data_IF_621554945731
#
_entry.id   IF_621554945731
#
_cell.length_a   1.000
_cell.length_b   1.000
_cell.length_c   1.000
_cell.angle_alpha   90.00
_cell.angle_beta   90.00
_cell.angle_gamma   90.00
#
_symmetry.space_group_name_H-M   'P 1'
#
loop_
_entity.id
_entity.type
_entity.pdbx_description
1 polymer ?
#
# COMPACT_ATOMS: atom_id res chain seq x y z
N UNK A 1 28.82 -2.72 10.02
CA UNK A 1 27.70 -3.12 11.12
C UNK A 1 26.53 -2.15 10.59
N UNK A 2 25.47 -2.97 9.84
CA UNK A 2 24.34 -2.41 9.28
C UNK A 2 23.31 -2.00 10.04
N UNK A 3 22.88 -1.01 10.28
CA UNK A 3 21.94 -0.26 11.11
C UNK A 3 20.89 -1.06 10.76
N UNK A 4 20.40 -2.38 11.40
CA UNK A 4 19.07 -2.75 11.55
C UNK A 4 18.02 -1.92 11.99
N UNK A 5 17.44 -1.16 11.06
CA UNK A 5 16.19 -0.50 11.12
C UNK A 5 15.02 -0.89 11.89
N UNK A 6 15.37 -0.57 13.60
CA UNK A 6 14.45 -0.82 14.31
C UNK A 6 13.29 0.28 13.97
N UNK A 7 11.96 -0.28 14.11
CA UNK A 7 10.88 0.58 14.39
C UNK A 7 10.82 1.15 15.92
N UNK A 8 10.63 2.12 15.93
CA UNK A 8 10.31 3.25 16.93
C UNK A 8 9.30 3.27 16.96
N UNK A 9 8.63 4.42 16.35
CA UNK A 9 7.60 4.71 15.83
C UNK A 9 6.62 3.60 15.16
N UNK A 10 5.49 2.97 15.61
CA UNK A 10 4.84 2.49 15.07
C UNK A 10 3.65 2.94 13.97
N UNK A 11 3.08 4.62 14.67
CA UNK A 11 2.21 5.32 13.66
C UNK A 11 2.10 6.66 14.02
N UNK A 12 1.57 7.79 13.62
CA UNK A 12 1.48 8.71 13.54
C UNK A 12 -0.50 8.79 14.73
N UNK A 13 -1.46 7.92 14.62
CA UNK A 13 -2.35 8.29 14.94
C UNK A 13 -3.03 8.91 14.24
N UNK A 14 -2.97 8.48 13.08
CA UNK A 14 -4.04 9.33 11.57
C UNK A 14 -5.03 8.55 11.58
N UNK A 15 -4.93 7.06 11.23
CA UNK A 15 -6.21 6.23 11.44
C UNK A 15 -6.24 5.49 12.26
N UNK A 16 -7.25 5.22 12.87
CA UNK A 16 -7.97 4.73 13.68
C UNK A 16 -8.25 3.07 13.22
N UNK A 17 -7.59 2.28 14.00
CA UNK A 17 -7.43 0.59 13.52
C UNK A 17 -8.26 -0.19 14.47
N UNK A 18 -9.08 -0.83 14.59
CA UNK A 18 -9.90 -1.67 14.88
C UNK A 18 -9.84 -2.80 14.67
N UNK A 19 -9.29 -4.18 15.01
CA UNK A 19 -9.32 -5.63 15.03
C UNK A 19 -10.81 -6.13 14.87
N UNK A 20 -11.16 -6.98 13.65
CA UNK A 20 -12.31 -7.61 13.50
C UNK A 20 -12.20 -8.88 13.86
N UNK A 21 -10.59 -9.64 13.62
CA UNK A 21 -10.06 -10.78 13.92
C UNK A 21 -8.62 -10.58 13.95
N UNK A 22 -8.17 -12.27 13.75
CA UNK A 22 -6.39 -12.40 13.98
C UNK A 22 -6.08 -11.54 12.72
N UNK A 23 -6.41 -11.40 11.56
CA UNK A 23 -5.71 -11.19 10.46
C UNK A 23 -6.61 -10.05 9.75
N UNK A 24 -8.01 -9.51 10.42
CA UNK A 24 -8.94 -8.33 9.15
C UNK A 24 -8.80 -6.85 10.67
N UNK A 25 -8.51 -6.25 10.03
CA UNK A 25 -8.37 -4.86 10.50
C UNK A 25 -9.45 -3.88 9.92
N UNK A 26 -10.32 -2.86 10.52
CA UNK A 26 -10.32 -1.74 9.87
C UNK A 26 -9.98 -0.61 10.32
N UNK A 27 -9.49 0.04 9.19
CA UNK A 27 -8.87 1.44 9.00
C UNK A 27 -9.95 2.43 8.84
N UNK A 28 -9.94 3.27 9.70
CA UNK A 28 -10.82 4.64 9.65
C UNK A 28 -9.76 5.73 9.90
N UNK A 29 -9.92 6.88 9.24
CA UNK A 29 -10.18 8.40 8.85
C UNK A 29 -11.76 9.03 8.81
N UNK A 30 -11.84 9.56 9.66
CA UNK A 30 -13.22 10.68 9.41
C UNK A 30 -14.23 9.80 9.18
N UNK A 31 -15.00 9.71 8.06
CA UNK A 31 -16.21 9.36 7.87
C UNK A 31 -15.62 7.94 6.62
N UNK A 32 -13.83 7.81 6.24
CA UNK A 32 -14.06 6.55 5.45
C UNK A 32 -13.97 5.65 6.26
N UNK A 33 -13.75 4.50 5.51
CA UNK A 33 -12.87 3.31 5.97
C UNK A 33 -12.18 2.16 4.69
N UNK A 34 -11.59 1.46 5.22
CA UNK A 34 -11.12 0.32 4.50
C UNK A 34 -10.64 -1.20 5.76
N UNK A 35 -11.21 -2.36 5.13
CA UNK A 35 -10.70 -3.43 5.79
C UNK A 35 -9.43 -3.76 5.01
N UNK A 36 -8.03 -4.16 5.84
CA UNK A 36 -6.79 -4.63 5.78
C UNK A 36 -6.57 -5.72 6.18
N UNK A 37 -6.07 -6.37 5.65
CA UNK A 37 -5.63 -7.83 5.76
C UNK A 37 -3.93 -7.35 6.56
N UNK A 38 -3.63 -8.25 7.54
CA UNK A 38 -2.50 -8.05 8.63
C UNK A 38 -2.13 -9.65 7.70
N UNK A 39 -1.06 -9.98 7.51
CA UNK A 39 -0.43 -11.39 7.34
C UNK A 39 0.53 -11.61 8.46
N UNK A 40 0.27 -12.96 9.08
CA UNK A 40 1.10 -13.19 10.40
C UNK A 40 2.07 -14.24 9.02
N UNK A 41 3.26 -13.65 9.11
CA UNK A 41 4.06 -14.37 8.66
C UNK A 41 5.11 -15.50 9.22
N UNK A 42 5.41 -16.28 9.25
CA UNK A 42 6.36 -16.97 9.40
C UNK A 42 7.71 -16.16 9.13
N UNK A 43 8.62 -15.81 9.99
CA UNK A 43 10.01 -15.12 9.52
C UNK A 43 10.67 -16.17 9.22
N UNK A 44 11.14 -16.29 7.71
CA UNK A 44 12.30 -17.09 7.53
C UNK A 44 13.91 -16.45 7.83
N UNK A 45 14.77 -16.88 7.56
CA UNK A 45 15.83 -16.62 7.07
C UNK A 45 16.37 -15.47 6.55
N UNK A 46 15.65 -15.90 5.40
CA UNK A 46 15.40 -14.80 3.85
C UNK A 46 14.99 -13.56 4.15
N UNK A 47 13.68 -13.89 4.67
CA UNK A 47 13.15 -12.21 4.93
C UNK A 47 13.71 -11.51 5.95
N UNK A 48 14.49 -12.45 7.22
CA UNK A 48 14.78 -11.32 8.10
C UNK A 48 16.41 -11.09 7.36
N UNK A 49 17.20 -11.28 6.29
CA UNK A 49 17.84 -10.61 5.76
C UNK A 49 17.30 -9.86 4.34
N UNK A 50 15.70 -9.68 3.63
CA UNK A 50 15.24 -9.00 3.32
C UNK A 50 14.35 -8.27 3.85
N UNK A 51 12.96 -8.01 2.80
CA UNK A 51 12.71 -6.67 3.43
C UNK A 51 11.39 -6.49 4.25
N UNK A 52 11.46 -7.88 5.26
CA UNK A 52 9.85 -7.77 6.08
C UNK A 52 10.56 -7.94 7.67
N UNK A 53 10.84 -7.59 7.88
CA UNK A 53 11.60 -6.97 9.49
C UNK A 53 10.53 -6.98 10.90
N UNK A 54 9.12 -7.19 10.60
CA UNK A 54 8.86 -7.71 12.07
C UNK A 54 7.34 -9.12 12.26
N UNK A 55 7.71 -9.79 11.20
CA UNK A 55 6.53 -11.18 11.36
C UNK A 55 5.14 -11.04 11.41
N UNK A 56 4.80 -9.32 11.39
CA UNK A 56 3.35 -8.55 11.68
C UNK A 56 3.56 -7.93 10.25
N UNK A 57 3.06 -7.90 9.52
CA UNK A 57 2.70 -7.53 7.79
C UNK A 57 1.91 -6.34 8.21
N UNK A 58 2.26 -4.76 8.63
CA UNK A 58 1.26 -3.84 8.81
C UNK A 58 1.21 -2.36 7.95
N UNK A 59 0.52 -1.87 8.45
CA UNK A 59 1.06 -0.35 7.28
C UNK A 59 1.39 0.39 8.01
N UNK A 60 2.96 1.07 7.27
CA UNK A 60 4.25 1.23 7.39
C UNK A 60 3.78 3.28 7.92
N UNK A 61 4.24 4.13 8.34
CA UNK A 61 4.29 5.10 8.98
C UNK A 61 4.17 6.11 7.76
N UNK A 62 5.17 6.23 6.90
CA UNK A 62 4.32 6.67 5.92
C UNK A 62 3.61 6.27 4.58
N UNK A 63 3.50 5.07 4.77
CA UNK A 63 2.08 4.82 4.09
C UNK A 63 0.91 5.53 4.48
N UNK A 64 0.72 5.11 6.06
CA UNK A 64 -0.20 5.81 6.57
C UNK A 64 -0.66 7.52 6.25
N UNK A 65 0.52 7.71 6.60
CA UNK A 65 0.81 9.61 6.09
C UNK A 65 0.04 9.84 4.52
N UNK A 66 0.45 8.72 3.44
CA UNK A 66 0.27 9.06 2.43
C UNK A 66 -1.20 9.01 1.75
N UNK A 67 -2.09 7.60 2.68
CA UNK A 67 -3.28 7.44 2.98
C UNK A 67 -4.08 8.47 3.42
N UNK A 68 -3.72 8.73 5.16
CA UNK A 68 -4.51 10.37 5.32
C UNK A 68 -4.74 11.32 4.66
N UNK A 69 -3.46 11.71 3.60
CA UNK A 69 -3.30 12.60 2.76
C UNK A 69 -4.01 12.95 1.61
N UNK A 70 -4.13 10.90 1.02
CA UNK A 70 -5.35 11.30 -0.40
C UNK A 70 -6.56 11.47 0.49
N UNK A 71 -6.65 11.00 1.52
CA UNK A 71 -8.60 11.59 1.76
C UNK A 71 -8.83 12.94 2.10
N UNK A 72 -7.30 13.68 2.42
CA UNK A 72 -7.59 15.03 2.52
C UNK A 72 -7.67 15.39 1.82
N UNK A 73 -7.52 14.96 0.17
CA UNK A 73 -7.04 15.73 -0.85
C UNK A 73 -7.80 14.73 -1.98
N UNK A 74 -8.91 14.52 -1.96
CA UNK A 74 -9.73 13.59 -2.84
C UNK A 74 -9.98 13.82 -4.21
N UNK A 75 -10.24 15.31 -3.96
CA UNK A 75 -10.62 15.59 -5.27
C UNK A 75 -9.69 16.09 -6.48
N UNK A 76 -8.29 15.91 -5.72
CA UNK A 76 -7.08 16.07 -6.52
C UNK A 76 -7.13 14.94 -7.52
N UNK A 77 -7.52 13.79 -7.18
CA UNK A 77 -7.87 12.47 -8.22
C UNK A 77 -8.64 12.94 -9.05
N UNK A 78 -9.97 13.16 -9.23
CA UNK A 78 -11.07 13.36 -10.28
C UNK A 78 -10.64 12.71 -11.04
N UNK A 79 -11.16 12.04 -12.15
CA UNK A 79 -10.51 12.06 -13.58
C UNK A 79 -8.92 11.21 -13.65
N UNK A 80 -8.21 11.29 -13.02
CA UNK A 80 -7.00 11.44 -13.02
C UNK A 80 -6.68 9.44 -12.80
N UNK A 81 -5.79 8.97 -13.75
CA UNK A 81 -5.26 7.32 -13.76
C UNK A 81 -4.01 7.92 -12.92
N UNK A 82 -4.29 6.80 -11.92
CA UNK A 82 -3.29 6.68 -10.69
C UNK A 82 -2.16 5.80 -10.58
N UNK A 83 -1.35 5.68 -10.54
CA UNK A 83 -0.52 4.33 -9.80
C UNK A 83 0.50 4.58 -8.90
N UNK A 84 0.00 3.41 -7.91
CA UNK A 84 1.31 3.35 -6.61
C UNK A 84 1.95 2.27 -7.01
N UNK A 85 3.43 2.95 -6.68
CA UNK A 85 4.49 2.05 -7.08
C UNK A 85 5.30 1.04 -5.31
N UNK A 86 5.34 0.21 -5.16
CA UNK A 86 5.71 -0.46 -4.23
C UNK A 86 4.18 -0.37 -3.14
N UNK A 87 3.21 -0.18 -3.05
CA UNK A 87 2.36 -0.62 -2.42
C UNK A 87 2.39 -1.13 -1.36
N UNK A 88 3.30 -2.27 -1.00
CA UNK A 88 3.51 -3.06 -0.25
C UNK A 88 2.61 -4.29 -0.29
N UNK A 89 1.74 -4.10 1.42
CA UNK A 89 0.63 -5.47 1.49
C UNK A 89 -0.55 -4.99 1.27
N UNK A 90 -0.45 -4.10 1.42
CA UNK A 90 -1.98 -3.06 1.94
C UNK A 90 -2.20 -2.40 0.73
N UNK A 91 -1.97 -1.35 0.23
CA UNK A 91 -1.59 -0.67 -1.21
C UNK A 91 -3.04 0.33 0.01
N UNK A 92 -2.76 1.11 0.94
CA UNK A 92 -3.82 1.69 1.81
C UNK A 92 -4.36 3.53 1.35
N UNK A 93 -3.41 3.95 0.26
CA UNK A 93 -3.58 4.83 -0.33
C UNK A 93 -4.52 4.90 -1.72
N UNK A 94 -3.78 3.83 -2.33
CA UNK A 94 -4.53 3.14 -3.73
C UNK A 94 -5.90 2.80 -3.33
N UNK A 95 -5.95 2.19 -2.37
CA UNK A 95 -7.40 1.37 -1.44
C UNK A 95 -8.80 2.46 -1.93
N UNK A 96 -8.00 3.63 -0.82
CA UNK A 96 -8.82 4.85 -0.55
C UNK A 96 -9.21 5.76 -1.47
N UNK A 97 -8.29 5.97 -2.73
CA UNK A 97 -8.37 6.79 -3.58
C UNK A 97 -9.88 6.11 -4.49
N UNK A 98 -9.37 4.87 -4.35
CA UNK A 98 -10.60 3.61 -5.58
C UNK A 98 -11.74 4.15 -4.70
N UNK A 99 -12.03 3.93 -3.50
CA UNK A 99 -13.31 3.78 -2.84
C UNK A 99 -13.90 5.22 -3.34
N UNK A 100 -13.14 6.16 -2.87
CA UNK A 100 -14.33 7.53 -2.06
C UNK A 100 -13.51 8.87 -2.97
N UNK A 101 -12.56 8.91 -4.24
CA UNK A 101 -12.39 9.58 -4.86
C UNK A 101 -13.38 9.08 -6.66
N UNK A 102 -13.41 10.15 -8.12
CA UNK A 102 -14.22 10.10 -9.15
C UNK A 102 -12.78 9.86 -9.89
N UNK A 103 -11.51 8.90 -9.28
CA UNK A 103 -10.46 8.49 -10.24
C UNK A 103 -10.55 7.55 -11.93
N UNK A 104 -10.13 7.91 -12.78
CA UNK A 104 -10.08 7.26 -14.07
C UNK A 104 -10.04 5.71 -14.02
N UNK A 105 -8.76 5.73 -13.52
CA UNK A 105 -7.97 4.27 -12.92
C UNK A 105 -7.31 4.22 -11.45
N UNK A 106 -7.07 3.11 -11.27
CA UNK A 106 -6.02 3.51 -10.16
C UNK A 106 -5.36 2.33 -10.17
N UNK A 107 -4.14 2.07 -10.32
CA UNK A 107 -3.17 0.73 -10.99
C UNK A 107 -2.60 0.27 -9.49
N UNK A 108 -2.54 -0.58 -9.13
CA UNK A 108 -1.67 -0.62 -7.74
C UNK A 108 -0.89 -1.65 -8.20
N UNK A 109 0.24 -1.34 -7.47
CA UNK A 109 1.46 -2.23 -8.07
C UNK A 109 2.87 -2.98 -7.07
N UNK A 110 3.36 -4.33 -7.02
CA UNK A 110 4.42 -4.34 -5.72
C UNK A 110 5.29 -5.21 -6.58
N UNK A 111 6.46 -5.32 -6.41
CA UNK A 111 7.47 -6.24 -6.92
C UNK A 111 7.44 -7.48 -6.31
N UNK A 112 6.67 -7.72 -4.92
CA UNK A 112 6.86 -9.26 -4.32
C UNK A 112 5.49 -9.82 -4.79
N UNK A 113 4.97 -10.73 -5.10
CA UNK A 113 4.12 -11.38 -5.73
C UNK A 113 3.10 -11.59 -4.28
N UNK A 114 3.53 -12.11 -3.24
CA UNK A 114 2.73 -12.11 -2.14
C UNK A 114 2.33 -10.83 -1.80
N UNK A 115 2.47 -9.56 -1.54
CA UNK A 115 1.60 -8.22 -1.71
C UNK A 115 0.69 -8.42 -2.66
N UNK A 116 0.90 -8.22 -3.88
CA UNK A 116 0.00 -7.90 -5.10
C UNK A 116 -1.64 -9.41 -4.22
N UNK A 117 -1.01 -11.02 -4.29
CA UNK A 117 -1.61 -11.08 -3.61
C UNK A 117 -2.96 -11.07 -2.85
N UNK A 118 -1.89 -10.48 -1.53
CA UNK A 118 -2.88 -10.11 -0.91
C UNK A 118 -3.41 -9.22 -0.93
N UNK A 119 -3.18 -8.14 -1.60
CA UNK A 119 -3.87 -6.42 -2.21
C UNK A 119 -5.44 -7.06 -2.51
N UNK A 120 -5.14 -8.12 -3.54
CA UNK A 120 -6.13 -8.60 -4.26
C UNK A 120 -7.34 -9.09 -3.91
N UNK A 121 -6.92 -9.74 -2.46
CA UNK A 121 -7.84 -9.88 -1.20
C UNK A 121 -8.31 -8.49 -0.39
N UNK A 122 -7.89 -7.70 -0.37
CA UNK A 122 -8.41 -6.48 -0.02
C UNK A 122 -9.29 -5.73 -0.35
N UNK A 123 -9.23 -6.21 -2.27
CA UNK A 123 -9.84 -5.56 -2.89
C UNK A 123 -10.85 -5.98 -2.63
N UNK A 124 -11.22 -7.69 -2.74
CA UNK A 124 -12.53 -8.00 -2.60
C UNK A 124 -13.07 -7.77 -1.53
N UNK A 125 -12.61 -7.77 -0.11
CA UNK A 125 -13.50 -7.59 0.96
C UNK A 125 -13.50 -5.84 1.06
N UNK A 126 -13.55 -5.12 0.55
CA UNK A 126 -13.33 -3.59 0.15
C UNK A 126 -14.75 -3.37 -1.25
N UNK A 127 -15.13 -4.46 -1.77
CA UNK A 127 -16.48 -4.71 -2.89
C UNK A 127 -15.33 -3.46 -3.82
N UNK A 128 -14.56 -3.61 -4.31
CA UNK A 128 -13.62 -2.64 -5.51
C UNK A 128 -13.92 -3.41 -6.94
N UNK A 129 -14.61 -4.23 -6.92
CA UNK A 129 -14.71 -5.32 -8.28
C UNK A 129 -15.46 -4.44 -9.39
N UNK A 130 -16.35 -3.68 -9.18
CA UNK A 130 -17.14 -2.97 -10.21
C UNK A 130 -16.01 -1.43 -9.93
N UNK A 131 -15.33 -1.65 -9.78
CA UNK A 131 -14.55 0.19 -9.79
C UNK A 131 -13.18 0.02 -10.62
N UNK A 132 -12.96 1.30 -11.31
CA UNK A 132 -11.64 1.30 -12.18
C UNK A 132 -10.65 1.13 -11.58
N UNK A 133 -10.42 -0.18 -10.76
CA UNK A 133 -9.02 -0.74 -10.16
C UNK A 133 -8.57 -1.59 -10.73
N UNK A 134 -7.01 -2.05 -10.50
CA UNK A 134 -6.27 -3.22 -10.96
C UNK A 134 -5.22 -3.47 -10.50
N UNK A 135 -4.55 -4.30 -10.00
CA UNK A 135 -3.57 -4.90 -9.12
C UNK A 135 -2.55 -5.53 -9.79
N UNK A 136 -1.55 -5.75 -10.21
CA UNK A 136 -0.67 -6.08 -10.58
C UNK A 136 1.17 -6.62 -10.23
N UNK A 137 1.88 -7.57 -10.97
CA UNK A 137 3.13 -7.43 -10.09
C UNK A 137 3.89 -6.48 -10.96
N UNK A 138 4.54 -5.00 -10.34
CA UNK A 138 5.68 -4.63 -11.46
C UNK A 138 6.90 -4.55 -10.16
N UNK A 139 8.38 -5.26 -10.93
CA UNK A 139 8.99 -4.74 -10.48
C UNK A 139 10.12 -3.53 -10.82
N UNK A 140 10.47 -3.24 -10.35
CA UNK A 140 11.37 -1.47 -10.56
C UNK A 140 12.37 -1.99 -11.71
N UNK A 141 12.64 -0.82 -12.52
CA UNK A 141 12.99 -1.54 -13.58
C UNK A 141 12.26 -1.94 -14.97
N UNK A 142 11.17 -2.26 -14.47
CA UNK A 142 10.13 -2.96 -15.63
C UNK A 142 9.37 -1.63 -16.34
N UNK A 143 9.38 -1.70 -17.80
CA UNK A 143 8.56 -0.56 -18.51
C UNK A 143 6.98 -0.98 -18.47
N UNK A 144 6.23 -0.02 -18.02
CA UNK A 144 4.72 -0.07 -18.67
C UNK A 144 4.47 0.33 -19.98
N UNK A 145 3.58 0.04 -21.17
CA UNK A 145 3.04 0.99 -21.79
C UNK A 145 1.98 2.09 -21.42
N UNK A 146 1.89 2.01 -20.25
CA UNK A 146 0.63 2.82 -19.55
C UNK A 146 0.99 4.46 -19.25
N UNK A 147 0.67 5.44 -19.54
CA UNK A 147 0.93 6.89 -19.09
C UNK A 147 -0.37 7.33 -17.59
N UNK A 148 0.33 7.60 -16.79
CA UNK A 148 -0.45 7.70 -15.28
C UNK A 148 -0.30 9.27 -15.41
N UNK A 149 -1.31 10.16 -14.61
CA UNK A 149 -1.37 11.07 -14.26
C UNK A 149 -1.02 11.98 -12.97
N UNK A 150 -1.04 11.01 -12.09
CA UNK A 150 0.11 10.42 -11.13
C UNK A 150 0.69 9.53 -10.52
N UNK A 151 1.32 9.32 -10.13
CA UNK A 151 2.61 8.59 -9.28
C UNK A 151 2.87 8.36 -7.87
N UNK A 152 2.17 7.43 -6.41
CA UNK A 152 2.17 7.57 -5.54
C UNK A 152 3.50 6.39 -5.30
N UNK A 153 3.97 6.82 -4.30
CA UNK A 153 5.08 5.55 -3.40
C UNK A 153 5.23 6.17 -1.84
N UNK A 154 5.02 5.51 -1.27
CA UNK A 154 5.49 5.69 0.55
C UNK A 154 6.60 5.08 0.50
N UNK A 155 7.39 5.51 1.05
CA UNK A 155 8.56 4.62 1.43
C UNK A 155 9.24 4.08 0.39
N UNK A 156 9.90 4.51 -0.33
CA UNK A 156 10.29 3.00 -1.94
C UNK A 156 12.07 3.60 -2.19
N UNK A 157 12.49 4.83 -1.24
CA UNK A 157 13.64 5.83 -1.41
C UNK A 157 14.98 4.90 -0.62
N UNK A 158 14.59 3.96 -0.14
CA UNK A 158 16.11 3.65 0.93
C UNK A 158 16.87 2.86 0.40
N UNK A 159 17.25 2.27 -0.78
CA UNK A 159 18.22 1.29 -0.84
C UNK A 159 18.83 1.86 -2.44
N UNK A 160 19.97 1.72 -2.35
CA UNK A 160 20.62 2.75 -3.38
C UNK A 160 20.70 1.86 -4.68
N UNK A 161 20.53 0.40 -4.48
CA UNK A 161 20.35 -0.20 -5.56
C UNK A 161 19.26 -0.20 -6.63
N UNK A 162 17.96 0.00 -5.54
CA UNK A 162 16.91 0.21 -6.53
C UNK A 162 16.14 1.73 -6.79
N UNK A 163 17.07 2.80 -6.44
CA UNK A 163 17.09 4.27 -6.53
C UNK A 163 16.81 4.57 -7.85
N UNK A 164 17.81 3.85 -8.86
CA UNK A 164 18.32 3.69 -10.35
C UNK A 164 17.46 3.58 -10.89
N UNK A 165 17.05 2.82 -10.73
CA UNK A 165 15.39 2.06 -11.64
C UNK A 165 14.31 2.47 -11.35
N UNK A 166 14.27 3.89 -10.35
CA UNK A 166 12.83 4.70 -9.75
C UNK A 166 13.19 5.95 -10.81
#
# INVERSE_FOLDING_TARGET
QDLISVRRISNFGLISIVAIDAEWFIYTVYNFEAKVRHLIQALTPEDLMGFNNTGNVCVWPSEEVLAYYALSNLTYFDGKKVLELGAGMSALAGIYIAKYSDASLVTLTDGNKTSVDNIRVIMEENDLQDKHISCSLLRWGEVTDSEYDIILAADCLFFDSTRRDL
#
